data_IF_525416091241
#
_entry.id   IF_525416091241
#
_cell.length_a   1.000
_cell.length_b   1.000
_cell.length_c   1.000
_cell.angle_alpha   90.00
_cell.angle_beta   90.00
_cell.angle_gamma   90.00
#
_symmetry.space_group_name_H-M   'P 1'
#
loop_
_entity.id
_entity.type
_entity.pdbx_description
1 polymer ?
#
# COMPACT_ATOMS: atom_id res chain seq x y z
N UNK A 1 -31.79 -11.23 11.37
CA UNK A 1 -31.87 -10.00 10.64
C UNK A 1 -30.85 -10.15 9.14
N UNK A 2 -31.99 -10.67 8.34
CA UNK A 2 -31.30 -11.03 7.08
C UNK A 2 -31.04 -9.38 6.03
N UNK A 3 -29.86 -9.42 5.85
CA UNK A 3 -30.08 -7.96 4.81
C UNK A 3 -28.76 -6.70 5.37
N UNK A 4 -28.07 -6.98 6.17
CA UNK A 4 -26.86 -6.39 5.82
C UNK A 4 -25.85 -6.30 4.71
N UNK A 5 -25.62 -5.39 3.51
CA UNK A 5 -25.32 -6.14 2.09
C UNK A 5 -23.75 -6.06 2.64
N UNK A 6 -23.01 -5.77 3.55
CA UNK A 6 -21.53 -5.71 4.17
C UNK A 6 -21.36 -6.51 4.74
N UNK A 7 -19.90 -7.30 4.47
CA UNK A 7 -19.06 -8.27 5.50
C UNK A 7 -19.36 -7.40 6.85
N UNK A 8 -19.26 -8.07 8.17
CA UNK A 8 -18.45 -8.04 8.90
C UNK A 8 -17.08 -7.54 9.27
N UNK A 9 -16.42 -7.08 9.62
CA UNK A 9 -14.65 -6.77 9.89
C UNK A 9 -14.03 -8.18 10.06
N UNK A 10 -14.78 -9.41 10.65
CA UNK A 10 -14.20 -10.48 10.91
C UNK A 10 -14.34 -11.09 9.35
N UNK A 11 -15.40 -11.20 8.85
CA UNK A 11 -15.53 -11.70 7.23
C UNK A 11 -14.76 -11.15 6.42
N UNK A 12 -14.69 -9.74 6.59
CA UNK A 12 -14.18 -8.84 5.28
C UNK A 12 -12.76 -9.49 5.50
N UNK A 13 -11.69 -9.88 6.80
CA UNK A 13 -10.85 -10.26 7.29
C UNK A 13 -9.94 -11.35 6.73
N UNK A 14 -10.98 -12.10 7.14
CA UNK A 14 -11.28 -13.68 6.44
C UNK A 14 -10.69 -13.64 5.08
N UNK A 15 -11.92 -12.87 4.30
CA UNK A 15 -11.91 -12.97 3.00
C UNK A 15 -11.21 -12.12 2.05
N UNK A 16 -10.75 -11.10 2.48
CA UNK A 16 -9.79 -10.17 1.92
C UNK A 16 -8.81 -9.87 2.45
N UNK A 17 -8.75 -10.12 3.82
CA UNK A 17 -7.53 -9.28 4.35
C UNK A 17 -6.14 -10.18 3.81
N UNK A 18 -4.56 -9.27 3.64
CA UNK A 18 -3.40 -9.89 3.40
C UNK A 18 -3.16 -10.77 4.50
N UNK A 19 -2.79 -12.20 4.59
CA UNK A 19 -2.03 -12.73 5.44
C UNK A 19 -1.04 -13.59 5.09
N UNK A 20 -0.20 -14.52 5.81
CA UNK A 20 1.08 -15.47 5.84
C UNK A 20 0.50 -16.22 4.65
N UNK A 21 -0.85 -16.77 4.80
CA UNK A 21 -1.05 -17.74 4.20
C UNK A 21 -0.91 -17.46 2.39
N UNK A 22 -1.34 -15.80 2.53
CA UNK A 22 -1.76 -15.47 0.82
C UNK A 22 -0.28 -15.33 0.49
N UNK A 23 0.60 -14.79 1.59
CA UNK A 23 1.78 -14.05 1.35
C UNK A 23 2.64 -15.40 0.58
N UNK A 24 2.16 -16.66 1.11
CA UNK A 24 3.09 -18.47 0.94
C UNK A 24 2.97 -18.47 -0.26
N UNK A 25 2.06 -18.42 -1.07
CA UNK A 25 1.25 -18.28 -2.59
C UNK A 25 1.22 -17.26 -3.36
N UNK A 26 1.55 -16.13 -3.02
CA UNK A 26 2.73 -14.96 -4.19
C UNK A 26 4.08 -15.62 -4.72
N UNK A 27 4.47 -14.86 -5.43
CA UNK A 27 5.53 -14.98 -5.72
C UNK A 27 6.66 -15.02 -5.07
N UNK A 28 7.94 -15.36 -5.12
CA UNK A 28 9.12 -15.11 -4.45
C UNK A 28 9.89 -13.74 -4.29
N UNK A 29 9.41 -12.96 -5.18
CA UNK A 29 9.72 -11.61 -5.59
C UNK A 29 8.41 -10.72 -5.21
N UNK A 30 7.34 -11.08 -4.47
CA UNK A 30 6.53 -10.64 -4.28
C UNK A 30 6.90 -9.48 -3.47
N UNK A 31 6.06 -8.17 -3.46
CA UNK A 31 6.16 -7.49 -2.03
C UNK A 31 4.75 -7.09 -1.46
N UNK A 32 4.90 -6.31 -0.63
CA UNK A 32 3.60 -5.66 0.30
C UNK A 32 3.58 -4.18 0.23
N UNK A 33 2.93 -3.67 -0.61
CA UNK A 33 2.63 -2.16 -0.33
C UNK A 33 1.55 -1.72 0.15
N UNK A 34 0.95 -0.49 0.79
CA UNK A 34 -0.65 -0.23 1.62
C UNK A 34 -0.11 1.71 1.56
N UNK A 35 -0.77 2.45 1.17
CA UNK A 35 -0.73 3.59 1.00
C UNK A 35 -0.70 4.48 2.88
N UNK A 36 -1.59 3.27 3.51
CA UNK A 36 -2.03 3.55 5.23
C UNK A 36 -3.15 4.70 4.86
N UNK A 37 -3.40 5.23 5.78
CA UNK A 37 -2.91 4.24 7.64
C UNK A 37 -3.56 2.89 7.49
N UNK A 38 -2.81 1.75 7.96
CA UNK A 38 -3.37 0.39 8.22
C UNK A 38 -4.06 0.04 9.22
N UNK A 39 -5.51 -0.58 9.17
CA UNK A 39 -5.97 -1.29 10.28
C UNK A 39 -5.35 -2.60 10.22
N UNK A 40 -4.42 -2.91 11.28
CA UNK A 40 -3.80 -4.18 11.33
C UNK A 40 -5.03 -5.03 11.84
N UNK A 41 -4.85 -6.35 11.44
CA UNK A 41 -6.43 -7.37 11.87
C UNK A 41 -7.50 -7.46 10.94
N UNK A 42 -7.73 -6.26 9.97
CA UNK A 42 -8.42 -5.93 9.21
C UNK A 42 -8.23 -6.64 7.68
N UNK A 43 -7.37 -5.54 7.51
CA UNK A 43 -7.11 -5.57 5.83
C UNK A 43 -5.81 -6.26 6.03
N UNK A 44 -4.73 -6.50 6.49
CA UNK A 44 -4.15 -6.75 6.98
C UNK A 44 -3.33 -7.38 7.93
N UNK A 45 -2.39 -8.89 8.21
CA UNK A 45 -2.15 -8.79 9.18
C UNK A 45 -0.68 -8.22 9.81
N UNK A 46 -0.68 -8.29 10.72
CA UNK A 46 0.73 -7.59 12.04
C UNK A 46 1.86 -8.35 11.72
N UNK A 47 2.21 -9.62 11.14
CA UNK A 47 3.39 -10.39 10.85
C UNK A 47 3.63 -10.06 8.75
N UNK A 48 2.21 -9.46 8.24
CA UNK A 48 2.82 -9.00 6.74
C UNK A 48 3.24 -7.66 6.76
N UNK A 49 2.28 -7.04 7.20
CA UNK A 49 2.56 -5.40 7.20
C UNK A 49 4.19 -5.24 7.66
N UNK A 50 4.71 -5.68 8.95
CA UNK A 50 5.75 -5.79 9.14
C UNK A 50 6.85 -6.70 8.97
N UNK A 51 6.23 -7.71 7.92
CA UNK A 51 7.70 -8.47 7.01
C UNK A 51 8.56 -7.96 6.03
N UNK A 52 9.33 -9.11 6.06
CA UNK A 52 10.77 -8.46 5.23
C UNK A 52 10.51 -7.91 4.02
N UNK A 53 9.48 -8.48 3.71
CA UNK A 53 8.86 -8.39 1.70
C UNK A 53 7.31 -6.86 1.74
N UNK A 54 7.69 -6.66 3.28
CA UNK A 54 7.10 -5.31 2.96
C UNK A 54 7.50 -3.68 2.53
N UNK A 55 6.93 -3.14 1.25
CA UNK A 55 7.94 -1.95 1.15
C UNK A 55 7.04 -0.71 1.74
N UNK A 56 5.78 -0.52 2.80
CA UNK A 56 4.97 0.31 3.11
C UNK A 56 5.92 1.67 3.26
N UNK A 57 7.07 1.30 4.02
CA UNK A 57 7.81 2.79 4.65
C UNK A 57 8.57 3.44 3.71
N UNK A 58 9.06 2.42 2.43
CA UNK A 58 9.29 2.77 1.72
C UNK A 58 8.28 3.99 0.34
N UNK A 59 7.35 2.79 0.17
CA UNK A 59 6.56 3.61 -0.59
C UNK A 59 5.77 4.93 -0.14
N UNK A 60 6.06 5.15 0.93
CA UNK A 60 5.70 6.17 1.63
C UNK A 60 6.22 7.47 1.64
N UNK A 61 7.90 7.14 1.80
CA UNK A 61 8.88 8.08 1.52
C UNK A 61 8.89 8.44 0.21
N UNK A 62 8.71 7.33 -0.35
CA UNK A 62 9.07 7.66 -2.09
C UNK A 62 7.37 8.45 -2.71
N UNK A 63 6.80 8.99 -1.87
CA UNK A 63 5.84 9.90 -2.60
C UNK A 63 5.99 11.49 -1.78
N UNK A 64 7.09 11.79 -1.02
CA UNK A 64 7.47 13.02 -0.85
C UNK A 64 8.57 13.31 -2.03
N UNK A 65 9.47 12.18 -2.66
CA UNK A 65 10.29 12.39 -3.56
C UNK A 65 9.69 12.85 -4.66
N UNK A 66 8.71 12.19 -5.69
CA UNK A 66 7.74 12.19 -6.15
C UNK A 66 7.37 13.81 -6.08
N UNK A 67 6.37 13.83 -4.97
CA UNK A 67 6.05 15.27 -4.90
C UNK A 67 6.54 16.62 -5.00
N UNK A 68 8.42 16.67 -4.56
CA UNK A 68 9.07 17.53 -4.28
C UNK A 68 9.52 17.44 -6.17
N UNK A 69 9.32 16.22 -6.88
CA UNK A 69 9.79 16.19 -8.47
C UNK A 69 8.41 17.14 -8.89
N UNK A 70 7.39 16.91 -8.89
CA UNK A 70 6.41 17.29 -9.67
C UNK A 70 6.46 18.93 -9.06
N UNK A 71 6.19 19.18 -8.14
CA UNK A 71 6.55 20.49 -8.14
C UNK A 71 7.46 21.54 -8.64
N UNK A 72 8.82 20.68 -8.23
CA UNK A 72 10.04 21.46 -9.01
C UNK A 72 9.45 21.34 -10.67
N UNK A 73 9.18 20.30 -11.12
CA UNK A 73 8.53 20.83 -13.21
C UNK A 73 7.77 21.41 -12.77
N UNK A 74 6.87 21.63 -12.01
CA UNK A 74 5.44 22.27 -12.48
C UNK A 74 5.87 24.15 -12.25
N UNK A 75 6.80 24.57 -10.84
CA UNK A 75 6.73 25.83 -9.84
C UNK A 75 7.71 26.36 -9.76
N UNK A 76 9.27 25.66 -10.40
CA UNK A 76 10.43 25.85 -9.57
C UNK A 76 11.52 25.89 -10.38
N UNK A 77 11.06 25.07 -11.99
CA UNK A 77 12.61 24.32 -12.82
C UNK A 77 12.01 25.09 -13.87
N UNK A 78 13.28 25.72 -14.22
CA UNK A 78 13.72 26.98 -15.73
C UNK A 78 12.76 26.38 -16.57
N UNK A 79 12.24 27.23 -17.53
CA UNK A 79 11.75 27.00 -18.74
C UNK A 79 12.50 26.21 -19.49
N UNK A 80 12.67 24.75 -19.44
CA UNK A 80 13.51 24.11 -20.31
C UNK A 80 13.36 22.47 -20.55
N UNK A 81 12.20 21.99 -19.67
CA UNK A 81 11.72 20.52 -19.54
C UNK A 81 10.79 19.81 -20.22
N UNK A 82 10.49 20.93 -20.89
CA UNK A 82 9.52 20.31 -21.84
C UNK A 82 9.78 20.60 -23.54
N UNK A 83 11.46 19.95 -23.52
CA UNK A 83 12.02 19.97 -25.03
C UNK A 83 12.42 18.81 -24.83
N UNK A 84 11.68 17.61 -24.70
CA UNK A 84 11.66 16.36 -25.82
C UNK A 84 10.89 15.53 -25.93
#
# INVERSE_FOLDING_TARGET
ADGMPFPSLREYSRMFGMNRARMERMRSNAIVMHPGPMNRGVEISADVADGERSLVLEQVTSGVAVRMAVMYLLLGGESGGAAA
#
